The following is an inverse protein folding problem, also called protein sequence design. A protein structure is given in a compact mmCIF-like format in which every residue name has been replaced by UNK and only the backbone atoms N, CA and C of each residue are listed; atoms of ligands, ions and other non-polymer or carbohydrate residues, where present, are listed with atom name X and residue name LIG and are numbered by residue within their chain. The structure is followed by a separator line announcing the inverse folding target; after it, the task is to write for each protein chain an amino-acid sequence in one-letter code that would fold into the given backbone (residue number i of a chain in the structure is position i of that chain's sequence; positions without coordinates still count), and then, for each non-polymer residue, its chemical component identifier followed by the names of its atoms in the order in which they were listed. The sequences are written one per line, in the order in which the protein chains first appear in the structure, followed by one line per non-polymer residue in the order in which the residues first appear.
data_IF_135937547841
#
_entry.id   IF_135937547841
#
_cell.length_a   1.000
_cell.length_b   1.000
_cell.length_c   1.000
_cell.angle_alpha   90.00
_cell.angle_beta   90.00
_cell.angle_gamma   90.00
#
_symmetry.space_group_name_H-M   'P 1'
#
loop_
_entity.id
_entity.type
_entity.pdbx_description
1 polymer ?
#
# COMPACT_ATOMS: atom_id res chain seq x y z
N UNK A 1 21.30 -3.11 2.20
CA UNK A 1 20.30 -2.63 3.90
C UNK A 1 21.33 -3.20 4.35
N UNK A 2 21.40 -2.98 5.78
CA UNK A 2 22.82 -2.90 6.83
C UNK A 2 22.50 -4.14 7.49
N UNK A 3 21.40 -4.95 7.46
CA UNK A 3 21.15 -6.42 8.14
C UNK A 3 22.15 -7.55 7.21
N UNK A 4 21.92 -7.05 5.64
CA UNK A 4 22.51 -8.33 4.79
C UNK A 4 23.48 -7.91 4.07
N UNK A 5 24.28 -6.41 4.45
CA UNK A 5 25.36 -6.07 3.74
C UNK A 5 26.62 -6.70 4.41
N UNK A 6 27.84 -6.72 3.44
CA UNK A 6 28.95 -7.48 4.12
C UNK A 6 30.15 -6.63 4.55
N UNK A 7 30.46 -6.66 5.83
CA UNK A 7 31.72 -5.82 6.52
C UNK A 7 32.66 -5.61 6.30
N UNK A 8 32.92 -4.34 5.65
CA UNK A 8 34.20 -4.52 4.97
C UNK A 8 35.29 -3.73 5.40
N UNK A 9 35.09 -3.05 6.69
CA UNK A 9 35.90 -2.25 7.48
C UNK A 9 35.30 -2.41 8.97
N UNK A 10 35.74 -2.90 9.79
CA UNK A 10 34.96 -2.33 11.29
C UNK A 10 35.69 -1.75 12.32
N UNK A 11 34.98 -0.80 12.97
CA UNK A 11 35.67 0.19 14.14
C UNK A 11 35.31 -0.72 15.70
N UNK A 12 35.01 -1.35 15.45
CA UNK A 12 34.47 -2.40 16.59
C UNK A 12 33.16 -2.50 16.79
N UNK A 13 31.93 -1.96 16.44
CA UNK A 13 30.75 -1.59 16.23
C UNK A 13 30.19 -1.89 15.34
N UNK A 14 30.33 -2.70 14.20
CA UNK A 14 30.24 -3.11 12.61
C UNK A 14 28.64 -4.35 13.33
N UNK A 15 29.37 -5.06 13.89
CA UNK A 15 28.43 -6.64 14.13
C UNK A 15 27.03 -5.71 15.14
N UNK A 16 27.40 -5.27 16.00
CA UNK A 16 26.43 -4.83 17.01
C UNK A 16 25.09 -3.59 15.74
N UNK A 17 25.87 -3.21 15.20
CA UNK A 17 24.76 -2.31 14.70
C UNK A 17 24.47 -3.33 13.44
N UNK A 18 24.86 -3.98 13.08
CA UNK A 18 24.07 -5.28 12.07
C UNK A 18 22.82 -6.33 12.92
N UNK A 19 23.23 -6.63 14.16
CA UNK A 19 22.13 -7.14 14.92
C UNK A 19 21.27 -6.34 15.83
N UNK A 20 21.79 -5.00 15.70
CA UNK A 20 20.46 -4.20 15.91
C UNK A 20 19.17 -4.25 14.56
N UNK A 21 19.89 -4.12 13.51
CA UNK A 21 19.24 -3.90 12.36
C UNK A 21 18.21 -5.53 11.80
N UNK A 22 19.30 -6.58 12.35
CA UNK A 22 18.57 -7.98 12.39
C UNK A 22 17.07 -7.60 13.36
N UNK A 23 17.15 -7.14 14.18
CA UNK A 23 16.65 -6.77 15.15
C UNK A 23 15.03 -6.40 14.99
N UNK A 24 15.94 -5.43 14.83
CA UNK A 24 15.09 -3.91 13.88
C UNK A 24 13.95 -4.64 13.02
N UNK A 25 14.53 -5.39 11.76
CA UNK A 25 13.39 -5.93 11.04
C UNK A 25 12.60 -7.28 11.49
N UNK A 26 12.87 -7.88 12.12
CA UNK A 26 12.19 -8.71 12.75
C UNK A 26 11.28 -8.44 13.55
N UNK A 27 10.84 -7.27 14.39
CA UNK A 27 10.08 -6.59 15.57
C UNK A 27 8.86 -6.06 14.32
N UNK A 28 9.27 -5.93 12.78
CA UNK A 28 8.18 -5.02 11.73
C UNK A 28 8.32 -3.56 11.92
N UNK A 29 7.37 -3.15 11.01
CA UNK A 29 7.21 -1.72 11.48
C UNK A 29 5.87 -1.59 12.22
N UNK A 30 6.00 -0.44 13.00
CA UNK A 30 4.79 0.26 13.69
C UNK A 30 3.57 0.15 13.54
N UNK A 31 2.42 -0.28 13.77
CA UNK A 31 1.49 -0.81 13.81
C UNK A 31 0.63 0.62 13.07
N UNK A 32 -0.55 0.52 12.31
CA UNK A 32 -1.06 1.97 11.94
C UNK A 32 -1.86 1.98 12.89
N UNK A 33 -2.21 3.67 13.22
CA UNK A 33 -3.18 3.94 14.08
C UNK A 33 -4.59 4.09 13.27
N UNK A 34 -5.92 4.11 14.44
CA UNK A 34 -7.03 4.26 13.29
C UNK A 34 -7.38 5.52 12.72
N UNK A 35 -6.58 6.50 12.66
CA UNK A 35 -6.30 7.78 11.94
C UNK A 35 -5.91 7.44 10.87
N UNK A 36 -4.55 6.68 10.49
CA UNK A 36 -3.85 6.03 9.59
C UNK A 36 -4.56 5.07 8.42
N UNK A 37 -5.56 4.26 9.14
CA UNK A 37 -6.25 3.58 8.34
C UNK A 37 -7.52 4.05 7.77
N UNK A 38 -8.18 5.28 8.62
CA UNK A 38 -9.19 6.27 8.47
C UNK A 38 -9.12 7.31 7.18
N UNK A 39 -7.87 7.33 6.85
CA UNK A 39 -7.22 8.20 6.25
C UNK A 39 -7.17 7.41 4.81
N UNK A 40 -6.34 6.15 4.96
CA UNK A 40 -6.08 4.82 3.88
C UNK A 40 -7.08 4.84 3.08
N UNK A 41 -8.43 4.72 3.95
CA UNK A 41 -10.33 4.59 3.44
C UNK A 41 -10.72 5.56 2.53
N UNK A 42 -10.15 7.20 2.73
CA UNK A 42 -10.11 8.40 2.13
C UNK A 42 -9.77 8.04 1.03
N UNK A 43 -8.39 7.99 1.08
CA UNK A 43 -8.06 8.38 0.28
C UNK A 43 -8.05 7.62 -1.45
N UNK A 44 -8.09 5.73 -0.85
CA UNK A 44 -8.46 4.22 -1.80
C UNK A 44 -9.67 5.00 -2.34
N UNK A 45 -10.81 5.25 -1.65
CA UNK A 45 -12.23 5.07 -2.08
C UNK A 45 -12.08 6.96 -3.17
N UNK A 46 -11.35 7.91 -2.83
CA UNK A 46 -11.07 8.74 -3.52
C UNK A 46 -10.94 8.41 -4.92
N UNK A 47 -9.71 7.62 -4.86
CA UNK A 47 -8.75 7.09 -6.33
C UNK A 47 -9.53 6.23 -7.35
N UNK A 48 -10.79 5.53 -6.27
CA UNK A 48 -11.81 4.48 -6.51
C UNK A 48 -12.57 5.22 -7.67
N UNK A 49 -13.00 6.63 -7.08
CA UNK A 49 -14.36 7.07 -7.60
C UNK A 49 -12.99 7.70 -8.50
N UNK A 50 -12.36 8.15 -9.14
CA UNK A 50 -11.52 8.82 -9.95
C UNK A 50 -11.72 7.58 -10.99
N UNK A 51 -10.95 6.53 -10.74
CA UNK A 51 -10.64 4.95 -11.64
C UNK A 51 -12.54 4.92 -12.40
N UNK A 52 -12.97 5.09 -11.45
CA UNK A 52 -14.58 4.52 -12.05
C UNK A 52 -15.05 5.62 -12.76
N UNK A 53 -14.94 7.23 -12.85
CA UNK A 53 -15.38 8.27 -13.78
C UNK A 53 -14.24 8.78 -14.22
N UNK A 54 -13.31 8.22 -14.59
CA UNK A 54 -12.02 7.93 -15.81
C UNK A 54 -12.86 8.30 -17.28
N UNK A 55 -12.57 9.40 -17.99
CA UNK A 55 -13.09 9.60 -19.34
C UNK A 55 -11.98 9.02 -20.52
N UNK A 56 -10.87 9.01 -19.99
CA UNK A 56 -9.74 8.79 -20.83
C UNK A 56 -9.09 7.17 -20.03
N UNK A 57 -8.17 6.58 -20.90
CA UNK A 57 -7.72 5.54 -21.21
C UNK A 57 -6.30 5.91 -19.79
N UNK A 58 -6.19 7.14 -20.18
CA UNK A 58 -4.59 7.94 -19.69
C UNK A 58 -5.34 7.95 -18.42
N UNK A 59 -6.21 8.61 -17.90
CA UNK A 59 -6.78 9.19 -16.73
C UNK A 59 -7.16 7.59 -15.96
N UNK A 60 -7.86 6.95 -16.60
CA UNK A 60 -7.52 5.45 -15.80
C UNK A 60 -6.26 4.60 -15.27
N UNK A 61 -5.59 5.04 -16.53
CA UNK A 61 -4.24 3.97 -16.10
C UNK A 61 -3.53 4.36 -15.15
N UNK A 62 -3.10 6.08 -15.19
CA UNK A 62 -2.50 7.00 -14.05
C UNK A 62 -3.47 6.52 -12.32
N UNK A 63 -4.59 7.03 -12.00
CA UNK A 63 -5.57 6.70 -11.10
C UNK A 63 -4.89 5.07 -10.59
N UNK A 64 -5.00 4.17 -11.66
CA UNK A 64 -5.24 2.87 -11.34
C UNK A 64 -3.44 2.93 -11.13
N UNK A 65 -2.41 3.32 -11.31
CA UNK A 65 -1.51 2.58 -10.80
C UNK A 65 -0.96 3.46 -9.38
N UNK A 66 -1.65 4.89 -9.71
CA UNK A 66 -1.57 5.32 -7.81
C UNK A 66 -1.96 4.42 -6.93
N UNK A 67 -3.17 3.85 -7.09
CA UNK A 67 -4.13 3.17 -6.31
C UNK A 67 -3.12 2.07 -6.39
N UNK A 68 -3.13 1.52 -7.05
CA UNK A 68 -2.26 -0.13 -6.90
C UNK A 68 -0.78 0.17 -6.08
N UNK A 69 -0.28 0.84 -6.37
CA UNK A 69 0.93 1.18 -5.00
C UNK A 69 0.72 1.24 -3.96
N UNK A 70 -0.47 2.28 -3.30
CA UNK A 70 -0.74 2.54 -1.92
C UNK A 70 -1.80 1.49 -1.88
N UNK A 71 -2.28 0.72 -2.47
CA UNK A 71 -2.72 -0.62 -1.57
C UNK A 71 -1.80 -1.44 -1.28
N UNK A 72 -1.27 -1.96 -1.91
CA UNK A 72 -0.33 -2.94 -1.74
C UNK A 72 0.60 -2.30 -0.58
N UNK A 73 1.27 -1.18 -0.18
CA UNK A 73 1.63 -0.56 0.07
C UNK A 73 0.64 -0.73 2.24
N UNK A 74 -0.55 -0.43 1.95
CA UNK A 74 -1.81 -0.12 2.65
C UNK A 74 -1.65 -1.47 3.57
N UNK A 75 -1.65 -2.67 2.40
CA UNK A 75 -1.91 -4.34 2.76
C UNK A 75 -0.81 -4.73 4.04
N UNK A 76 0.30 -3.99 3.10
CA UNK A 76 1.59 -4.53 4.41
C UNK A 76 1.42 -4.01 5.17
N UNK A 77 1.34 -2.98 5.53
CA UNK A 77 1.68 -1.76 6.73
C UNK A 77 0.34 -2.22 7.90
N UNK A 78 -0.73 -2.20 7.46
CA UNK A 78 -1.77 -3.20 7.95
C UNK A 78 -1.53 -4.55 8.76
N UNK A 79 -1.15 -5.15 8.18
CA UNK A 79 -0.56 -6.35 8.58
C UNK A 79 1.15 -6.64 9.21
N UNK A 80 1.47 -4.97 9.46
CA UNK A 80 2.75 -5.14 10.23
C UNK A 80 3.82 -5.97 9.46
N UNK A 81 3.91 -5.65 7.87
CA UNK A 81 5.10 -5.92 7.44
C UNK A 81 5.64 -4.98 6.55
N UNK A 82 6.89 -5.13 6.54
CA UNK A 82 7.61 -4.17 5.61
C UNK A 82 6.78 -3.71 4.39
N UNK A 83 7.28 -2.61 3.92
CA UNK A 83 6.72 -2.20 3.03
C UNK A 83 8.19 -2.32 1.75
N UNK A 84 7.84 -1.74 0.59
CA UNK A 84 9.32 -1.83 -0.66
C UNK A 84 8.80 -0.29 -1.38
N UNK A 85 9.09 -0.30 -2.36
CA UNK A 85 8.94 0.51 -3.68
C UNK A 85 9.39 -0.49 -5.44
N UNK A 86 8.49 0.04 -5.98
CA UNK A 86 8.73 -0.63 -7.26
C UNK A 86 8.90 -2.56 -7.39
N UNK A 87 10.11 -2.99 -7.54
CA UNK A 87 10.09 -4.47 -7.99
C UNK A 87 10.40 -4.89 -6.19
N UNK A 88 10.27 -4.13 -5.17
CA UNK A 88 10.50 -5.03 -3.70
C UNK A 88 9.64 -4.75 -3.26
N UNK A 89 8.47 -4.08 -3.62
CA UNK A 89 6.89 -3.85 -3.08
C UNK A 89 6.57 -4.72 -3.72
N UNK A 90 6.65 -5.41 -4.84
CA UNK A 90 5.80 -6.65 -5.53
C UNK A 90 6.00 -7.77 -4.76
N UNK A 91 7.25 -7.66 -4.38
CA UNK A 91 7.71 -9.23 -3.93
C UNK A 91 7.75 -9.15 -2.65
N UNK A 92 7.50 -8.12 -1.72
CA UNK A 92 6.46 -8.05 -0.17
C UNK A 92 5.71 -8.63 -0.47
N UNK A 93 4.58 -8.11 -1.21
CA UNK A 93 3.02 -8.53 -1.34
C UNK A 93 3.12 -9.99 -1.45
N UNK A 94 4.04 -10.47 -2.30
CA UNK A 94 3.69 -12.15 -2.83
C UNK A 94 3.96 -12.61 -1.47
N UNK A 95 5.48 -12.36 -0.89
CA UNK A 95 5.32 -12.71 0.13
C UNK A 95 4.70 -13.20 1.52
N UNK A 96 4.44 -11.83 1.61
CA UNK A 96 3.14 -11.66 2.68
C UNK A 96 1.91 -12.60 2.07
N UNK A 97 1.39 -12.75 1.32
CA UNK A 97 0.24 -13.77 0.95
C UNK A 97 0.40 -13.82 -0.62
N UNK A 98 0.82 -14.80 -0.96
CA UNK A 98 0.67 -15.13 -2.46
C UNK A 98 -0.99 -15.59 -3.15
N UNK A 99 -1.55 -15.79 -2.36
CA UNK A 99 -3.13 -15.87 -3.04
C UNK A 99 -3.89 -14.26 -3.21
N UNK A 100 -3.44 -13.58 -2.18
CA UNK A 100 -3.99 -11.95 -2.32
C UNK A 100 -3.37 -11.31 -3.73
N UNK A 101 -1.87 -11.52 -3.14
CA UNK A 101 -1.31 -11.50 -4.62
C UNK A 101 -1.49 -11.38 -6.22
N UNK A 102 -1.46 -13.03 -6.48
CA UNK A 102 -2.25 -13.68 -7.29
C UNK A 102 -3.20 -12.94 -7.52
N UNK A 103 -4.62 -12.55 -6.98
CA UNK A 103 -6.04 -12.33 -7.16
C UNK A 103 -5.91 -10.72 -7.68
N UNK A 104 -4.93 -9.94 -6.82
CA UNK A 104 -4.99 -8.51 -7.24
C UNK A 104 -4.29 -8.35 -8.90
N UNK A 105 -3.09 -9.29 -8.98
CA UNK A 105 -2.72 -9.25 -10.43
C UNK A 105 -3.49 -10.05 -11.61
N UNK A 106 -4.63 -10.87 -11.35
CA UNK A 106 -4.90 -11.03 -12.35
C UNK A 106 -6.15 -9.74 -12.35
N UNK A 107 -6.85 -9.39 -11.41
CA UNK A 107 -7.76 -8.12 -11.67
C UNK A 107 -7.37 -6.51 -12.64
N UNK A 108 -5.19 -7.13 -12.50
CA UNK A 108 -5.01 -5.79 -12.79
C UNK A 108 -4.94 -6.36 -14.48
N UNK A 109 -4.71 -7.74 -15.17
CA UNK A 109 -4.07 -8.42 -16.02
C UNK A 109 -5.51 -8.33 -17.09
N UNK A 110 -6.59 -8.41 -16.19
CA UNK A 110 -7.89 -8.63 -16.78
C UNK A 110 -8.50 -7.07 -17.06
N UNK A 111 -8.31 -5.93 -16.34
CA UNK A 111 -8.44 -4.30 -16.71
C UNK A 111 -7.14 -4.20 -17.85
N UNK A 112 -6.11 -4.65 -18.01
CA UNK A 112 -4.97 -4.25 -19.04
C UNK A 112 -5.31 -4.72 -20.31
N UNK A 113 -5.88 -6.37 -20.42
CA UNK A 113 -6.16 -7.07 -21.31
C UNK A 113 -7.92 -6.82 -22.22
N UNK A 114 -8.59 -6.24 -21.04
CA UNK A 114 -9.74 -6.68 -21.76
C UNK A 114 -10.60 -5.31 -21.09
N UNK A 115 -10.07 -4.37 -20.52
CA UNK A 115 -10.73 -2.86 -19.80
C UNK A 115 -11.76 -3.20 -18.71
N UNK A 116 -11.62 -4.45 -18.38
CA UNK A 116 -12.71 -4.53 -17.57
C UNK A 116 -12.49 -4.36 -15.82
N UNK A 117 -12.94 -2.95 -15.43
CA UNK A 117 -12.67 -2.52 -14.41
C UNK A 117 -13.26 -3.28 -13.43
N UNK A 118 -14.31 -4.00 -13.13
CA UNK A 118 -15.27 -4.45 -12.03
C UNK A 118 -13.83 -5.46 -11.09
N UNK A 119 -13.06 -5.96 -11.70
CA UNK A 119 -12.74 -6.99 -10.90
C UNK A 119 -11.47 -5.98 -10.18
N UNK A 120 -10.93 -4.99 -10.35
CA UNK A 120 -10.31 -4.35 -9.75
C UNK A 120 -11.14 -3.88 -8.61
N UNK A 121 -12.31 -2.90 -8.85
CA UNK A 121 -12.79 -2.49 -8.20
C UNK A 121 -13.67 -3.12 -7.05
N UNK A 122 -13.94 -4.39 -7.66
CA UNK A 122 -14.35 -5.25 -6.51
C UNK A 122 -13.58 -5.80 -5.61
N UNK A 123 -12.48 -5.78 -5.77
CA UNK A 123 -10.99 -6.15 -5.19
C UNK A 123 -10.99 -4.90 -4.05
N UNK A 124 -10.67 -3.64 -4.17
CA UNK A 124 -10.65 -2.52 -3.49
C UNK A 124 -11.96 -2.82 -2.35
N UNK A 125 -13.11 -2.60 -2.74
CA UNK A 125 -14.12 -2.83 -1.93
C UNK A 125 -13.84 -4.14 -1.04
N UNK A 126 -13.69 -5.30 -1.81
CA UNK A 126 -13.57 -6.77 -0.54
C UNK A 126 -12.52 -6.12 0.75
N UNK A 127 -11.18 -5.65 0.42
CA UNK A 127 -10.19 -5.58 1.35
C UNK A 127 -10.79 -4.27 2.32
N UNK A 128 -11.30 -3.69 2.01
CA UNK A 128 -11.80 -2.28 3.07
C UNK A 128 -12.96 -2.51 3.71
N UNK A 129 -14.02 -3.78 2.90
CA UNK A 129 -14.96 -3.87 3.59
C UNK A 129 -14.71 -4.34 5.26
N UNK A 130 -13.92 -4.99 5.55
CA UNK A 130 -13.95 -5.57 7.10
C UNK A 130 -13.37 -4.08 7.75
N UNK A 131 -13.09 -3.60 7.16
CA UNK A 131 -12.61 -2.21 8.14
C UNK A 131 -13.11 -0.86 8.10
N UNK A 132 -14.83 -0.90 7.47
CA UNK A 132 -15.88 -0.24 7.53
C UNK A 132 -16.07 0.51 5.96
N UNK A 133 -15.63 0.16 5.27
CA UNK A 133 -16.27 0.12 3.70
C UNK A 133 -15.24 1.58 3.55
N UNK A 134 -16.60 2.16 2.18
CA UNK A 134 -16.53 3.64 2.37
C UNK A 134 -16.74 4.83 2.94
N UNK A 135 -16.20 5.69 3.27
CA UNK A 135 -16.37 6.60 4.24
C UNK A 135 -17.61 7.76 3.24
N UNK A 136 -18.77 7.94 4.24
CA UNK A 136 -19.96 8.68 3.40
C UNK A 136 -19.42 10.25 3.16
N UNK A 137 -20.33 10.87 2.17
CA UNK A 137 -19.87 12.36 1.60
C UNK A 137 -20.51 13.61 3.19
N UNK A 138 -19.15 14.01 3.50
CA UNK A 138 -19.44 14.77 4.66
C UNK A 138 -17.73 14.71 5.63
N UNK A 139 -16.67 14.12 4.59
CA UNK A 139 -15.75 14.35 5.73
C UNK A 139 -14.87 15.34 5.18
N UNK A 140 -14.20 15.61 6.37
CA UNK A 140 -13.03 16.79 6.37
C UNK A 140 -11.78 16.29 6.93
N UNK A 141 -10.57 16.23 6.18
CA UNK A 141 -9.34 15.68 6.80
C UNK A 141 -8.82 16.72 7.39
N UNK A 142 -7.89 16.64 8.52
CA UNK A 142 -7.27 17.92 8.94
C UNK A 142 -6.39 18.67 7.61
N UNK A 143 -6.25 18.28 6.81
CA UNK A 143 -5.19 19.09 5.83
C UNK A 143 -6.19 19.88 5.06
N UNK A 144 -7.40 19.66 5.26
CA UNK A 144 -9.04 20.97 5.07
C UNK A 144 -8.81 21.68 5.61
N UNK A 145 -8.22 21.84 6.68
CA UNK A 145 -8.40 22.84 7.64
C UNK A 145 -7.09 23.50 7.80
N UNK A 146 -6.46 24.21 6.98
CA UNK A 146 -5.92 25.44 7.23
C UNK A 146 -5.92 26.09 7.39
N UNK A 147 -5.48 26.21 9.28
CA UNK A 147 -5.26 27.45 9.84
C UNK A 147 -4.15 28.34 9.99
N UNK A 148 -4.10 29.48 9.23
CA UNK A 148 -3.23 30.67 9.49
C UNK A 148 -2.57 30.90 10.72
N UNK A 149 -1.56 31.03 10.96
CA UNK A 149 -0.97 31.56 12.02
C UNK A 149 -1.35 33.22 12.06
#
# INVERSE_FOLDING_TARGET
MVAEGNLLKDNGKGIGLKELAVQFLARGPASLTADQIRDSRYFQFDLLDDFRDARSEEEAMITLNAMSVRLMDFLLRYNNQWSGSGKTLVRAFRSFDSGLSDRWFQALTSYYQEGDRRQVIRFVEEVYQPLGGRLFAGYSSWLDTGEPK
#
